data_IF_035793504764
#
_entry.id   IF_035793504764
#
_cell.length_a   1.000
_cell.length_b   1.000
_cell.length_c   1.000
_cell.angle_alpha   90.00
_cell.angle_beta   90.00
_cell.angle_gamma   90.00
#
_symmetry.space_group_name_H-M   'P 1'
#
loop_
_entity.id
_entity.type
_entity.pdbx_description
1 polymer ?
#
# COMPACT_ATOMS: atom_id res chain seq x y z
N UNK A 1 -3.39 -10.94 13.64
CA UNK A 1 -3.26 -9.65 14.66
C UNK A 1 -1.56 -9.09 14.96
N UNK A 2 -0.56 -9.52 14.00
CA UNK A 2 0.70 -9.24 14.08
C UNK A 2 1.30 -7.84 13.60
N UNK A 3 0.25 -8.23 11.94
CA UNK A 3 0.68 -7.32 11.18
C UNK A 3 0.13 -5.64 11.82
N UNK A 4 -1.34 -6.01 12.89
CA UNK A 4 -1.54 -4.21 12.90
C UNK A 4 -0.85 -3.66 14.12
N UNK A 5 -0.10 -4.72 15.17
CA UNK A 5 0.64 -4.50 16.17
C UNK A 5 1.77 -3.82 15.67
N UNK A 6 2.29 -4.39 14.55
CA UNK A 6 3.69 -3.47 13.84
C UNK A 6 2.97 -2.33 13.00
N UNK A 7 1.52 -1.66 12.80
CA UNK A 7 1.34 -1.01 12.28
C UNK A 7 1.07 0.07 13.26
N UNK A 8 0.60 -0.09 14.41
CA UNK A 8 1.41 1.13 15.74
C UNK A 8 2.52 1.76 15.94
N UNK A 9 3.30 0.81 15.66
CA UNK A 9 4.54 0.87 15.86
C UNK A 9 5.48 1.43 14.47
N UNK A 10 5.09 0.94 13.45
CA UNK A 10 6.01 1.27 12.59
C UNK A 10 5.39 1.59 11.22
N UNK A 11 3.74 2.13 10.79
CA UNK A 11 3.12 2.27 10.33
C UNK A 11 3.04 1.48 9.04
N UNK A 12 2.68 2.16 8.27
CA UNK A 12 2.68 0.99 7.02
C UNK A 12 4.30 0.86 6.00
N UNK A 13 5.50 1.19 7.10
CA UNK A 13 6.99 0.36 6.40
C UNK A 13 6.09 -1.17 6.59
N UNK A 14 5.62 -2.32 7.05
CA UNK A 14 5.41 -3.56 6.62
C UNK A 14 5.10 -4.09 5.20
N UNK A 15 3.88 -2.97 4.81
CA UNK A 15 3.59 -3.20 3.31
C UNK A 15 4.19 -2.53 2.14
N UNK A 16 5.70 -1.47 2.81
CA UNK A 16 6.63 -1.15 2.04
C UNK A 16 7.73 -2.41 1.98
N UNK A 17 7.79 -2.79 2.85
CA UNK A 17 9.61 -3.59 3.23
C UNK A 17 9.56 -5.31 3.36
N UNK A 18 8.48 -5.54 4.38
CA UNK A 18 8.11 -6.46 4.97
C UNK A 18 6.68 -7.24 3.90
N UNK A 19 6.06 -7.08 3.14
CA UNK A 19 4.96 -7.65 2.41
C UNK A 19 5.77 -8.07 1.67
N UNK A 20 6.12 -9.51 1.30
CA UNK A 20 6.62 -10.68 0.66
C UNK A 20 5.89 -10.26 -1.13
N UNK A 21 4.41 -9.62 -1.10
CA UNK A 21 3.46 -9.71 -2.68
C UNK A 21 4.13 -8.06 -2.60
N UNK A 22 4.00 -7.43 -2.45
CA UNK A 22 4.46 -5.90 -2.12
C UNK A 22 6.42 -5.88 -2.99
N UNK A 23 7.07 -6.46 -2.39
CA UNK A 23 8.35 -6.61 -2.71
C UNK A 23 8.25 -6.98 -4.18
N UNK A 24 7.86 -8.49 -4.52
CA UNK A 24 7.64 -9.21 -5.70
C UNK A 24 7.31 -8.02 -6.91
N UNK A 25 6.47 -7.28 -6.56
CA UNK A 25 5.97 -6.26 -7.70
C UNK A 25 6.73 -5.21 -7.38
N UNK A 26 7.43 -4.58 -7.15
CA UNK A 26 8.25 -3.81 -6.74
C UNK A 26 9.61 -4.16 -7.66
N UNK A 27 9.74 -5.56 -7.79
CA UNK A 27 10.94 -5.99 -8.16
C UNK A 27 10.73 -6.87 -9.78
N UNK A 28 9.83 -7.33 -9.86
CA UNK A 28 9.23 -7.79 -11.51
C UNK A 28 8.66 -6.72 -12.46
N UNK A 29 7.50 -6.33 -11.77
CA UNK A 29 6.94 -5.08 -12.64
C UNK A 29 7.26 -3.73 -13.04
N UNK A 30 7.77 -3.05 -11.93
CA UNK A 30 8.09 -1.75 -12.05
C UNK A 30 9.54 -1.45 -13.10
N UNK A 31 10.40 -2.73 -13.88
CA UNK A 31 10.98 -2.80 -14.46
C UNK A 31 10.00 -2.66 -15.88
N UNK A 32 8.56 -2.99 -15.87
CA UNK A 32 7.87 -3.37 -17.07
C UNK A 32 6.78 -1.73 -17.10
N UNK A 33 6.67 -1.55 -16.48
CA UNK A 33 5.22 -0.42 -16.01
C UNK A 33 5.50 1.21 -14.89
N UNK A 34 6.90 1.22 -15.54
CA UNK A 34 7.59 2.46 -14.42
C UNK A 34 7.05 3.45 -14.29
N UNK A 35 6.26 3.83 -15.15
CA UNK A 35 5.89 5.30 -15.65
C UNK A 35 4.12 5.58 -15.79
N UNK A 36 3.49 4.45 -14.93
CA UNK A 36 1.88 4.29 -15.14
C UNK A 36 1.26 4.60 -14.08
N UNK A 37 0.27 5.56 -14.20
CA UNK A 37 -0.08 6.59 -12.69
C UNK A 37 -1.30 5.01 -12.56
N UNK A 38 -0.97 5.17 -10.98
CA UNK A 38 -2.30 5.23 -10.59
C UNK A 38 -3.60 5.81 -10.68
N UNK A 39 -4.72 4.89 -10.82
CA UNK A 39 -6.06 5.65 -10.82
C UNK A 39 -6.37 6.07 -10.01
N UNK A 40 -7.26 6.82 -10.41
CA UNK A 40 -7.72 8.21 -9.66
C UNK A 40 -8.92 7.30 -8.93
N UNK A 41 -9.96 6.50 -9.15
CA UNK A 41 -10.58 5.71 -8.20
C UNK A 41 -10.18 4.75 -7.54
N UNK A 42 -9.30 4.15 -7.67
CA UNK A 42 -8.10 3.26 -6.95
C UNK A 42 -7.53 4.24 -4.88
N UNK A 43 -7.70 5.75 -5.70
CA UNK A 43 -7.33 6.30 -4.44
C UNK A 43 -8.56 7.28 -3.58
N UNK A 44 -9.69 6.69 -4.28
CA UNK A 44 -11.20 7.33 -3.50
C UNK A 44 -11.36 6.32 -2.31
N UNK A 45 -11.76 7.37 -1.00
CA UNK A 45 -12.26 6.91 -0.03
C UNK A 45 -13.67 5.91 0.12
N UNK A 46 -14.19 6.22 -0.47
CA UNK A 46 -15.88 5.27 -0.93
C UNK A 46 -14.88 3.64 -1.50
N UNK A 47 -14.28 4.21 -2.49
CA UNK A 47 -13.87 2.67 -3.08
C UNK A 47 -13.30 1.58 -2.10
N UNK A 48 -12.22 2.17 -1.59
CA UNK A 48 -11.33 1.64 -0.38
C UNK A 48 -12.44 0.82 0.45
N UNK A 49 -12.91 1.76 1.09
CA UNK A 49 -14.36 1.11 2.07
C UNK A 49 -15.07 0.48 1.52
N UNK A 50 -15.56 0.06 0.47
CA UNK A 50 -16.32 -0.62 0.07
C UNK A 50 -15.75 -1.84 -0.31
N UNK A 51 -14.50 -2.16 -0.80
CA UNK A 51 -13.67 -3.28 -1.06
C UNK A 51 -12.94 -3.94 0.41
N UNK A 52 -12.75 -3.13 1.05
CA UNK A 52 -12.46 -4.02 2.55
C UNK A 52 -14.26 -4.05 3.20
N UNK A 53 -15.05 -3.82 2.89
CA UNK A 53 -16.27 -4.35 3.27
C UNK A 53 -16.63 -5.59 2.73
N UNK A 54 -16.32 -5.58 1.34
CA UNK A 54 -16.59 -6.43 0.09
C UNK A 54 -16.00 -7.83 0.88
N UNK A 55 -14.30 -7.33 0.79
CA UNK A 55 -13.29 -8.55 1.44
C UNK A 55 -13.67 -9.10 2.49
N UNK A 56 -13.71 -8.51 3.68
CA UNK A 56 -14.37 -9.27 4.84
C UNK A 56 -15.43 -9.85 4.81
N UNK A 57 -17.08 -9.02 4.27
CA UNK A 57 -18.04 -10.09 4.23
C UNK A 57 -17.62 -12.04 3.29
N UNK A 58 -16.92 -11.63 2.32
CA UNK A 58 -16.63 -12.70 1.86
C UNK A 58 -15.69 -13.82 2.73
N UNK A 59 -15.01 -13.20 3.57
CA UNK A 59 -13.72 -13.52 4.31
C UNK A 59 -15.02 -14.69 5.60
N UNK A 60 -15.92 -13.69 5.85
CA UNK A 60 -16.96 -13.89 7.29
C UNK A 60 -18.09 -15.29 6.83
N UNK A 61 -18.42 -14.95 5.40
CA UNK A 61 -19.21 -15.79 5.10
C UNK A 61 -18.03 -17.35 4.67
N UNK A 62 -17.51 -17.11 4.06
CA UNK A 62 -16.89 -18.54 3.94
C UNK A 62 -16.42 -19.34 5.57
N UNK A 63 -15.70 -18.47 6.04
CA UNK A 63 -15.99 -18.68 7.22
C UNK A 63 -16.77 -19.82 8.08
N UNK A 64 -18.14 -18.77 7.92
CA UNK A 64 -19.47 -19.64 8.74
C UNK A 64 -19.51 -20.75 8.03
N UNK A 65 -19.36 -21.17 6.29
CA UNK A 65 -20.06 -22.22 5.77
C UNK A 65 -18.18 -23.32 5.95
N UNK A 66 -17.36 -22.75 6.79
CA UNK A 66 -16.18 -23.75 6.64
C UNK A 66 -16.48 -24.53 8.23
N UNK A 67 -17.28 -23.71 9.29
CA UNK A 67 -17.16 -24.42 10.65
C UNK A 67 -15.78 -24.63 10.91
N UNK A 68 -15.61 -25.22 12.28
CA UNK A 68 -14.62 -25.49 12.91
C UNK A 68 -13.37 -26.17 12.35
N UNK A 69 -13.38 -26.77 11.18
CA UNK A 69 -12.51 -27.49 10.86
C UNK A 69 -11.47 -26.83 10.38
N UNK A 70 -10.09 -27.06 10.71
CA UNK A 70 -8.73 -26.77 10.85
C UNK A 70 -8.67 -26.52 9.35
N UNK A 71 -8.42 -27.42 8.37
CA UNK A 71 -7.63 -27.76 7.00
C UNK A 71 -9.04 -26.56 5.92
N UNK A 72 -10.36 -26.60 6.62
CA UNK A 72 -11.22 -25.60 5.49
C UNK A 72 -11.20 -24.08 5.90
N UNK A 73 -10.48 -23.99 7.08
CA UNK A 73 -10.02 -22.52 7.29
C UNK A 73 -8.95 -22.10 6.50
N UNK A 74 -7.63 -22.76 6.61
CA UNK A 74 -6.70 -22.51 5.62
C UNK A 74 -6.68 -23.27 4.30
N UNK A 75 -7.99 -23.23 3.82
CA UNK A 75 -8.18 -23.19 2.31
C UNK A 75 -8.78 -22.24 1.75
N UNK A 76 -9.88 -21.16 2.93
CA UNK A 76 -10.42 -20.22 2.88
C UNK A 76 -9.38 -19.17 2.70
N UNK A 77 -8.40 -18.99 3.52
CA UNK A 77 -7.17 -18.00 3.90
C UNK A 77 -6.09 -18.16 2.13
N UNK A 78 -6.16 -19.86 1.60
CA UNK A 78 -5.47 -19.54 0.44
C UNK A 78 -6.05 -19.07 -0.83
N UNK A 79 -7.54 -19.28 -0.72
CA UNK A 79 -8.45 -19.27 -2.13
C UNK A 79 -8.65 -17.31 -2.12
N UNK A 80 -8.73 -16.70 -1.06
CA UNK A 80 -9.00 -15.48 -0.97
C UNK A 80 -7.76 -14.54 -1.59
N UNK A 81 -6.78 -15.20 -0.87
CA UNK A 81 -4.92 -14.83 -1.20
C UNK A 81 -4.71 -15.32 -2.66
N UNK A 82 -5.24 -16.24 -3.28
CA UNK A 82 -5.22 -16.59 -4.43
C UNK A 82 -5.57 -15.84 -5.68
N UNK A 83 -6.87 -15.52 -5.04
CA UNK A 83 -7.73 -14.56 -5.89
C UNK A 83 -7.71 -13.04 -6.34
N UNK A 84 -7.12 -12.74 -4.92
CA UNK A 84 -6.65 -11.12 -4.56
C UNK A 84 -4.98 -11.02 -5.02
N UNK A 85 -4.54 -12.01 -5.17
CA UNK A 85 -3.46 -11.94 -6.31
C UNK A 85 -3.36 -12.29 -7.58
N UNK A 86 -4.19 -12.71 -8.32
CA UNK A 86 -4.81 -12.68 -9.51
C UNK A 86 -5.22 -11.39 -9.84
N UNK A 87 -6.31 -10.83 -9.37
CA UNK A 87 -6.69 -9.46 -9.13
C UNK A 87 -5.69 -8.19 -9.51
N UNK A 88 -4.67 -8.61 -8.57
CA UNK A 88 -3.71 -7.47 -8.55
C UNK A 88 -2.30 -7.69 -9.51
N UNK A 89 -1.99 -8.84 -10.14
CA UNK A 89 -1.13 -9.11 -11.06
C UNK A 89 -2.13 -8.29 -12.47
N UNK A 90 -3.43 -8.68 -12.83
CA UNK A 90 -3.93 -7.68 -13.64
C UNK A 90 -3.95 -6.24 -13.98
N UNK A 91 -4.06 -6.01 -12.81
CA UNK A 91 -4.04 -4.52 -12.29
C UNK A 91 -2.56 -3.95 -12.04
N UNK A 92 -1.62 -4.84 -12.10
CA UNK A 92 -0.11 -4.35 -11.98
C UNK A 92 0.22 -4.39 -13.22
N UNK A 93 -0.35 -5.06 -14.49
CA UNK A 93 0.04 -5.24 -15.62
C UNK A 93 -0.32 -4.24 -16.32
N UNK A 94 -1.80 -3.48 -16.36
CA UNK A 94 -2.59 -2.68 -17.22
C UNK A 94 -2.64 -0.83 -16.38
N UNK A 95 -2.21 -1.31 -14.73
CA UNK A 95 -1.54 -0.41 -14.34
C UNK A 95 -0.42 -0.11 -13.71
N UNK A 96 -0.35 0.77 -12.51
CA UNK A 96 1.03 0.80 -11.64
C UNK A 96 0.80 -0.64 -10.67
N UNK A 97 1.92 -0.94 -10.65
CA UNK A 97 2.34 -2.16 -9.34
C UNK A 97 1.91 -2.01 -8.11
N UNK A 98 1.44 -1.18 -7.68
CA UNK A 98 0.99 -0.44 -6.60
C UNK A 98 -0.62 0.10 -6.15
N UNK A 99 -1.43 -0.44 -7.68
CA UNK A 99 -2.50 -0.22 -7.45
C UNK A 99 -3.43 -0.58 -6.48
N UNK A 100 -3.30 -2.12 -6.83
CA UNK A 100 -3.58 -2.76 -5.44
C UNK A 100 -3.05 -2.51 -4.03
N UNK A 101 -2.31 -1.93 -3.84
CA UNK A 101 -1.83 -1.72 -2.33
C UNK A 101 -2.57 -0.17 -1.94
N UNK A 102 -3.38 0.75 -3.21
CA UNK A 102 -3.95 1.89 -2.69
C UNK A 102 -5.30 0.94 -1.47
N UNK A 103 -6.31 0.13 -2.16
CA UNK A 103 -7.32 -0.66 -1.44
C UNK A 103 -7.40 -1.51 -1.17
N UNK A 104 -5.91 -2.03 -1.18
CA UNK A 104 -5.53 -3.41 0.06
C UNK A 104 -6.12 -3.43 1.38
N UNK A 105 -7.33 -4.07 2.03
CA UNK A 105 -8.12 -4.34 3.02
C UNK A 105 -7.03 -4.35 3.77
N UNK A 106 -5.67 -4.71 4.07
CA UNK A 106 -4.66 -5.05 5.51
C UNK A 106 -3.94 -3.28 5.45
N UNK A 107 -3.52 -3.14 3.71
CA UNK A 107 -2.91 -1.66 4.06
C UNK A 107 -4.06 -0.74 4.00
N UNK A 108 -5.37 -0.93 4.13
CA UNK A 108 -5.82 0.54 4.04
C UNK A 108 -6.29 0.75 5.35
N UNK A 109 -6.24 -0.29 6.64
CA UNK A 109 -6.21 -0.52 8.27
C UNK A 109 -5.17 0.51 8.96
N UNK A 110 -4.19 -0.63 7.82
CA UNK A 110 -2.86 -0.41 8.34
C UNK A 110 -2.43 1.52 8.45
N UNK A 111 -3.16 2.24 7.07
CA UNK A 111 -3.16 3.18 7.13
C UNK A 111 -3.72 4.10 7.80
N UNK A 112 -5.04 3.72 8.40
CA UNK A 112 -5.95 4.61 9.23
C UNK A 112 -5.26 4.53 10.37
N UNK A 113 -4.25 3.49 11.32
CA UNK A 113 -3.96 3.27 11.99
C UNK A 113 -3.21 3.98 12.28
N UNK A 114 -1.89 3.95 10.87
CA UNK A 114 -0.38 4.64 11.04
C UNK A 114 -0.49 6.29 11.04
N UNK A 115 -1.99 6.76 10.75
CA UNK A 115 -1.79 8.78 10.52
C UNK A 115 -1.54 9.31 11.19
N UNK A 116 -1.09 8.87 12.67
CA UNK A 116 -0.38 9.54 13.55
C UNK A 116 1.49 9.72 13.53
N UNK A 117 1.95 9.04 12.63
CA UNK A 117 3.30 9.30 11.82
C UNK A 117 3.69 9.84 10.74
N UNK A 118 3.54 10.93 10.70
CA UNK A 118 3.30 12.03 9.83
C UNK A 118 5.07 12.19 9.22
N UNK A 119 5.52 11.84 7.95
CA UNK A 119 6.93 12.53 7.41
C UNK A 119 7.23 13.97 7.29
N UNK A 120 8.19 14.75 7.59
CA UNK A 120 8.50 15.73 7.39
C UNK A 120 9.49 15.88 6.74
N UNK A 121 9.41 17.07 5.61
CA UNK A 121 10.56 17.27 4.48
C UNK A 121 11.08 18.27 5.38
N UNK A 122 12.36 18.53 5.73
CA UNK A 122 13.37 19.30 6.12
C UNK A 122 13.23 20.69 5.31
N UNK A 123 13.22 21.69 6.19
CA UNK A 123 13.13 23.52 5.47
C UNK A 123 14.09 23.53 4.03
N UNK A 124 15.09 22.77 4.02
CA UNK A 124 16.27 22.72 2.56
C UNK A 124 15.68 22.39 1.45
N UNK A 125 14.09 22.11 1.41
CA UNK A 125 14.11 21.61 -0.17
C UNK A 125 13.60 22.74 -1.01
N UNK A 126 14.95 22.13 -2.12
CA UNK A 126 15.27 22.53 -3.61
C UNK A 126 14.30 22.57 -4.15
N UNK A 127 13.04 22.16 -4.30
CA UNK A 127 11.70 21.90 -5.29
C UNK A 127 12.42 20.93 -6.30
N UNK A 128 13.33 20.04 -6.69
CA UNK A 128 14.15 19.15 -7.52
C UNK A 128 13.22 18.13 -8.44
N UNK A 129 12.19 17.65 -7.49
CA UNK A 129 10.92 16.49 -7.98
C UNK A 129 11.85 15.55 -8.42
N UNK A 130 12.51 15.04 -7.55
CA UNK A 130 13.55 13.78 -7.60
C UNK A 130 12.27 12.87 -6.85
N UNK A 131 11.71 13.31 -5.31
CA UNK A 131 11.14 12.25 -4.77
C UNK A 131 9.88 12.02 -5.21
N UNK A 132 9.37 13.12 -6.08
CA UNK A 132 7.95 12.80 -6.71
C UNK A 132 8.07 11.39 -7.72
N UNK A 133 9.18 11.59 -8.34
CA UNK A 133 9.29 10.48 -9.36
C UNK A 133 9.69 9.47 -8.62
N UNK A 134 10.26 8.87 -7.77
CA UNK A 134 10.69 7.98 -7.16
C UNK A 134 9.53 7.50 -6.03
N UNK A 135 8.95 8.05 -6.09
CA UNK A 135 7.68 7.14 -5.25
C UNK A 135 6.57 6.43 -5.52
N UNK A 136 6.77 4.83 -4.93
CA UNK A 136 6.10 3.87 -5.68
C UNK A 136 4.43 4.54 -5.25
N UNK A 137 3.76 5.07 -4.28
CA UNK A 137 2.55 5.68 -4.50
C UNK A 137 1.71 6.51 -5.19
N UNK A 138 2.92 7.59 -5.25
CA UNK A 138 2.55 8.45 -6.55
C UNK A 138 1.44 9.62 -5.43
N UNK A 139 1.95 9.80 -4.36
CA UNK A 139 1.04 10.60 -3.32
C UNK A 139 1.83 12.25 -3.02
N UNK A 140 2.85 12.31 -3.62
CA UNK A 140 3.97 13.71 -2.95
C UNK A 140 3.74 14.39 -4.36
N UNK A 141 3.20 15.47 -4.89
CA UNK A 141 2.55 16.15 -6.11
C UNK A 141 3.29 17.35 -6.05
N UNK A 142 3.89 18.09 -5.15
CA UNK A 142 4.41 19.70 -5.52
C UNK A 142 5.37 19.72 -4.13
N UNK A 143 6.73 19.18 -4.00
CA UNK A 143 7.80 19.29 -3.07
C UNK A 143 7.97 20.67 -2.49
N UNK A 144 7.28 21.47 -1.40
CA UNK A 144 7.84 22.99 -1.05
C UNK A 144 8.73 22.37 0.38
N UNK A 145 9.46 23.83 0.39
CA UNK A 145 9.67 24.16 2.00
C UNK A 145 9.30 23.67 3.22
N UNK A 146 9.44 22.29 4.11
CA UNK A 146 8.85 22.42 5.11
C UNK A 146 7.48 21.42 4.85
N UNK A 147 7.87 20.50 3.53
CA UNK A 147 6.45 20.16 2.78
C UNK A 147 6.30 18.58 4.14
N UNK A 148 5.05 18.57 4.78
CA UNK A 148 4.82 17.40 5.35
C UNK A 148 4.04 16.00 4.77
N UNK A 149 4.65 15.27 4.52
CA UNK A 149 3.97 14.01 3.36
C UNK A 149 2.41 13.28 4.74
N UNK A 150 1.70 13.91 4.56
CA UNK A 150 0.31 13.86 5.44
C UNK A 150 -0.32 12.95 4.85
N UNK A 151 0.06 12.11 3.91
CA UNK A 151 -0.75 11.57 3.25
C UNK A 151 -0.88 9.90 4.07
N UNK A 152 -1.86 9.23 4.21
CA UNK A 152 -1.99 7.85 4.80
C UNK A 152 -1.86 6.80 4.02
N UNK A 153 -1.02 7.13 2.85
CA UNK A 153 -1.04 5.99 1.99
C UNK A 153 0.43 5.85 1.55
N UNK A 154 1.13 7.10 3.12
CA UNK A 154 2.35 6.91 2.80
C UNK A 154 3.45 5.22 3.25
N UNK A 155 4.18 4.73 2.60
CA UNK A 155 4.60 3.32 2.87
C UNK A 155 5.87 3.14 3.62
N UNK A 156 6.22 4.33 4.10
CA UNK A 156 7.28 5.02 4.88
C UNK A 156 8.60 4.24 4.37
N UNK A 157 8.85 3.77 3.15
CA UNK A 157 9.62 3.17 2.22
C UNK A 157 11.08 3.66 2.45
N UNK A 158 11.48 5.01 2.80
CA UNK A 158 12.56 6.25 2.81
C UNK A 158 12.85 6.47 1.65
N UNK A 159 12.43 5.94 0.20
CA UNK A 159 13.33 6.09 -1.12
C UNK A 159 13.07 7.53 -1.08
N UNK A 160 12.02 8.12 -0.66
CA UNK A 160 12.02 10.25 -1.21
C UNK A 160 13.41 10.47 -0.33
N UNK A 161 13.97 9.96 0.63
CA UNK A 161 14.93 10.62 1.51
C UNK A 161 16.25 10.50 0.95
N UNK A 162 16.00 9.29 0.61
CA UNK A 162 17.45 8.23 -0.69
C UNK A 162 17.97 8.99 -0.98
N UNK A 163 16.94 9.31 -1.96
CA UNK A 163 17.41 10.14 -3.40
C UNK A 163 17.55 11.68 -3.12
N UNK A 164 17.18 12.23 -2.06
CA UNK A 164 17.01 13.42 -1.86
C UNK A 164 18.80 14.46 -1.58
N UNK A 165 18.97 15.16 -2.67
CA UNK A 165 20.36 15.34 -2.23
C UNK A 165 20.84 16.23 -1.02
N UNK A 166 19.72 16.71 -0.60
CA UNK A 166 20.09 17.80 0.78
C UNK A 166 19.90 16.85 1.95
N UNK A 167 19.30 15.33 1.71
CA UNK A 167 18.85 14.19 2.90
C UNK A 167 17.97 14.89 3.91
N UNK A 168 17.03 15.84 3.68
CA UNK A 168 16.20 16.17 3.86
C UNK A 168 14.81 15.24 4.80
#
# INVERSE_FOLDING_TARGET
VGPIVLAFKYGRKCCGSYCPRGSLWDNVFTKINDNKKIPNWAKNKYFRIFMVGLIFTVFFYQMYFAGSAVDKIGMVFLQIIFITSIIGVVLGLFYNPRTWCSFCPMGSIAGWVSAIKRRKMDNECISCQKCVKICPMQIIYEPQKGYTIESKDCLQCDKCIEVCPKKA
#
